data_IF_139581154161
#
_entry.id   IF_139581154161
#
_cell.length_a   1.000
_cell.length_b   1.000
_cell.length_c   1.000
_cell.angle_alpha   90.00
_cell.angle_beta   90.00
_cell.angle_gamma   90.00
#
_symmetry.space_group_name_H-M   'P 1'
#
loop_
_entity.id
_entity.type
_entity.pdbx_description
1 polymer ?
#
# COMPACT_ATOMS: atom_id res chain seq x y z
N UNK A 1 -9.72 12.01 35.02
CA UNK A 1 -9.40 12.26 33.77
C UNK A 1 -8.73 11.69 32.60
N UNK A 2 -8.99 11.43 31.87
CA UNK A 2 -8.79 9.63 30.71
C UNK A 2 -8.85 11.22 29.55
N UNK A 3 -7.89 11.90 29.76
CA UNK A 3 -7.39 12.61 28.62
C UNK A 3 -6.43 11.29 27.47
N UNK A 4 -6.97 11.29 26.34
CA UNK A 4 -6.79 10.61 25.40
C UNK A 4 -5.22 11.08 25.27
N UNK A 5 -4.48 9.60 25.63
CA UNK A 5 -2.73 9.49 25.24
C UNK A 5 -3.03 9.63 23.86
N UNK A 6 -2.07 10.68 23.14
CA UNK A 6 -2.00 10.70 21.87
C UNK A 6 -1.58 9.00 21.39
N UNK A 7 -1.87 8.53 19.92
CA UNK A 7 -1.89 7.73 19.72
C UNK A 7 -0.23 7.37 18.98
N UNK A 8 0.02 9.04 19.12
CA UNK A 8 1.37 9.39 18.41
C UNK A 8 2.49 8.65 18.96
N UNK A 9 2.54 8.77 20.00
CA UNK A 9 3.94 8.36 21.10
C UNK A 9 4.01 6.42 20.98
N UNK A 10 3.31 5.72 20.89
CA UNK A 10 3.03 4.37 20.97
C UNK A 10 3.64 3.54 19.73
N UNK A 11 3.35 4.24 18.72
CA UNK A 11 3.83 3.16 17.85
C UNK A 11 4.69 3.62 16.58
N UNK A 12 5.89 4.17 17.22
CA UNK A 12 7.24 4.52 17.16
C UNK A 12 8.11 3.18 17.17
N UNK A 13 8.17 2.11 16.30
CA UNK A 13 8.83 0.55 15.70
C UNK A 13 8.06 -0.01 16.78
N UNK A 14 6.34 -0.10 17.19
CA UNK A 14 6.01 -1.51 17.86
C UNK A 14 5.68 -2.45 16.58
N UNK A 15 6.11 -3.73 17.25
CA UNK A 15 5.44 -4.73 16.66
C UNK A 15 3.91 -5.06 16.73
N UNK A 16 3.49 -4.99 15.46
CA UNK A 16 2.13 -5.31 15.04
C UNK A 16 1.66 -6.06 14.60
N UNK A 17 0.69 -7.07 15.06
CA UNK A 17 -0.27 -8.23 14.95
C UNK A 17 -0.88 -7.98 13.78
N UNK A 18 -1.61 -8.79 12.36
CA UNK A 18 -2.50 -8.49 11.93
C UNK A 18 -3.87 -8.76 12.57
N UNK A 19 -4.43 -7.77 12.09
CA UNK A 19 -5.47 -7.08 12.97
C UNK A 19 -5.93 -6.45 13.80
N UNK A 20 -4.75 -5.77 14.58
CA UNK A 20 -4.55 -4.95 15.39
C UNK A 20 -5.53 -3.53 14.76
N UNK A 21 -5.69 -2.64 15.81
CA UNK A 21 -6.44 -1.63 15.39
C UNK A 21 -5.16 -0.55 15.16
N UNK A 22 -4.72 0.16 14.14
CA UNK A 22 -3.92 1.12 13.97
C UNK A 22 -4.09 2.65 13.67
N UNK A 23 -5.36 2.94 13.39
CA UNK A 23 -5.80 4.35 13.45
C UNK A 23 -7.64 4.66 13.60
N UNK A 24 -7.88 5.05 14.62
CA UNK A 24 -9.18 5.06 14.58
C UNK A 24 -9.59 6.98 14.24
N UNK A 25 -10.30 7.05 12.88
CA UNK A 25 -10.73 8.23 12.70
C UNK A 25 -12.08 8.53 13.51
N UNK A 26 -12.04 10.03 13.38
CA UNK A 26 -13.43 10.89 14.59
C UNK A 26 -14.73 10.05 13.52
N UNK A 27 -15.47 9.49 14.45
CA UNK A 27 -16.76 9.28 14.19
C UNK A 27 -18.32 9.36 14.75
N UNK A 28 -18.49 10.36 15.50
CA UNK A 28 -19.25 10.83 16.14
C UNK A 28 -20.37 10.84 14.90
N UNK A 29 -20.39 11.87 13.88
CA UNK A 29 -21.12 12.08 13.06
C UNK A 29 -21.48 10.67 12.27
N UNK A 30 -20.94 10.02 11.97
CA UNK A 30 -20.99 8.40 11.22
C UNK A 30 -21.81 7.79 12.39
N UNK A 31 -21.48 7.93 13.05
CA UNK A 31 -22.32 6.89 14.29
C UNK A 31 -23.67 7.14 14.61
N UNK A 32 -24.10 8.04 14.77
CA UNK A 32 -25.34 9.35 14.38
C UNK A 32 -26.23 8.96 13.46
N UNK A 33 -25.18 9.06 12.12
CA UNK A 33 -26.26 9.12 10.86
C UNK A 33 -27.01 7.46 11.10
N UNK A 34 -25.73 6.74 11.68
CA UNK A 34 -26.01 4.89 11.00
C UNK A 34 -27.07 4.55 12.06
N UNK A 35 -27.17 5.24 13.31
CA UNK A 35 -27.98 4.91 14.23
C UNK A 35 -29.54 5.66 13.69
N UNK A 36 -29.38 7.07 13.25
CA UNK A 36 -30.57 7.20 12.77
C UNK A 36 -30.94 6.22 11.42
N UNK A 37 -29.93 6.16 10.87
CA UNK A 37 -30.81 4.95 9.46
C UNK A 37 -31.48 3.74 9.90
N UNK A 38 -30.53 3.23 11.19
CA UNK A 38 -31.62 1.68 11.84
C UNK A 38 -32.89 2.31 12.45
N UNK A 39 -32.79 3.28 13.14
CA UNK A 39 -34.21 3.71 13.69
C UNK A 39 -35.44 4.14 12.56
N UNK A 40 -34.97 4.85 11.32
CA UNK A 40 -35.49 4.74 9.93
C UNK A 40 -35.91 3.48 9.38
N UNK A 41 -35.39 2.36 9.66
CA UNK A 41 -35.74 1.02 9.60
C UNK A 41 -36.62 0.69 9.68
N UNK A 42 -36.21 -0.01 11.13
CA UNK A 42 -37.22 -0.43 12.26
C UNK A 42 -38.76 0.79 11.98
N UNK A 43 -38.41 1.80 11.76
CA UNK A 43 -40.15 2.27 11.66
C UNK A 43 -40.80 1.78 9.75
N UNK A 44 -39.95 1.94 8.98
CA UNK A 44 -40.41 1.03 7.97
C UNK A 44 -41.02 -0.18 8.16
N UNK A 45 -40.19 -1.01 8.73
CA UNK A 45 -40.47 -2.24 9.31
C UNK A 45 -41.36 -2.91 9.90
N UNK A 46 -42.04 -1.51 10.95
CA UNK A 46 -43.47 -1.19 11.87
C UNK A 46 -44.51 -1.16 10.79
N UNK A 47 -44.54 -0.17 9.85
CA UNK A 47 -45.07 0.17 9.08
C UNK A 47 -45.73 -0.69 8.03
N UNK A 48 -44.55 -1.64 7.32
CA UNK A 48 -44.55 -2.89 6.82
C UNK A 48 -45.49 -3.77 7.39
N UNK A 49 -44.85 -4.47 8.60
CA UNK A 49 -45.73 -5.21 9.61
C UNK A 49 -47.50 -5.11 10.00
N UNK A 50 -47.83 -3.83 10.14
CA UNK A 50 -49.22 -3.22 10.00
C UNK A 50 -49.62 -3.47 8.83
N UNK A 51 -49.47 -2.86 7.82
CA UNK A 51 -49.84 -2.79 6.65
C UNK A 51 -50.05 -4.36 6.32
N UNK A 52 -50.10 -5.46 6.55
CA UNK A 52 -49.56 -6.85 6.21
C UNK A 52 -50.71 -7.48 7.16
N UNK A 53 -51.14 -6.83 8.37
CA UNK A 53 -51.92 -7.44 9.65
C UNK A 53 -53.35 -6.65 8.75
N UNK A 54 -53.57 -5.91 8.45
CA UNK A 54 -54.90 -5.17 7.60
C UNK A 54 -55.08 -5.52 6.25
N UNK A 55 -54.14 -6.03 5.79
CA UNK A 55 -53.86 -5.86 3.67
C UNK A 55 -54.86 -7.52 3.73
N UNK A 56 -55.64 -8.31 4.43
CA UNK A 56 -56.59 -9.55 3.89
C UNK A 56 -57.54 -9.36 3.07
N UNK A 57 -57.96 -8.38 2.95
CA UNK A 57 -58.99 -7.95 1.82
C UNK A 57 -59.14 -7.29 0.81
N UNK A 58 -58.41 -6.17 0.16
CA UNK A 58 -58.20 -5.20 -0.76
C UNK A 58 -57.11 -5.37 -2.01
N UNK A 59 -57.64 -4.99 -2.90
CA UNK A 59 -56.23 -4.89 -4.20
C UNK A 59 -55.78 -4.06 -4.08
N UNK A 60 -56.09 -2.88 -3.52
CA UNK A 60 -55.30 -1.56 -3.22
C UNK A 60 -53.92 -1.88 -2.32
N UNK A 61 -54.54 -2.62 -1.40
CA UNK A 61 -53.46 -2.88 -0.22
C UNK A 61 -52.58 -3.86 -0.19
N UNK A 62 -52.78 -4.40 -1.72
CA UNK A 62 -51.45 -5.26 -2.13
C UNK A 62 -50.42 -4.65 -3.26
N UNK A 63 -50.71 -3.45 -3.79
CA UNK A 63 -50.21 -2.45 -4.16
C UNK A 63 -49.15 -1.18 -3.09
N UNK A 64 -49.75 -1.10 -2.04
CA UNK A 64 -49.24 -0.21 -0.79
C UNK A 64 -48.27 -1.71 -0.24
N UNK A 65 -48.61 -2.24 -0.42
CA UNK A 65 -47.41 -3.48 0.01
C UNK A 65 -46.18 -3.58 -0.60
N UNK A 66 -46.25 -3.98 -1.63
CA UNK A 66 -45.45 -3.80 -2.83
C UNK A 66 -44.61 -2.28 -2.35
N UNK A 67 -45.04 -1.55 -2.30
CA UNK A 67 -44.37 0.18 -2.14
C UNK A 67 -43.52 -0.35 -0.81
N UNK A 68 -44.18 -0.79 0.17
CA UNK A 68 -43.51 -0.59 1.56
C UNK A 68 -42.11 -1.75 1.83
N UNK A 69 -42.96 -2.78 0.88
CA UNK A 69 -41.71 -3.93 0.85
C UNK A 69 -40.21 -2.80 0.27
N UNK A 70 -40.63 -2.59 -0.86
CA UNK A 70 -39.59 -1.58 -1.77
C UNK A 70 -39.16 -0.59 -0.41
N UNK A 71 -39.86 0.41 0.08
CA UNK A 71 -39.00 0.90 1.24
C UNK A 71 -38.38 0.39 2.42
N UNK A 72 -38.72 -0.64 2.74
CA UNK A 72 -37.54 -1.52 3.58
C UNK A 72 -36.40 -2.08 3.26
N UNK A 73 -36.62 -2.48 1.86
CA UNK A 73 -35.55 -2.80 1.28
C UNK A 73 -34.46 -1.32 1.00
N UNK A 74 -34.76 -0.33 0.67
CA UNK A 74 -34.13 0.99 0.29
C UNK A 74 -33.37 1.43 1.82
N UNK A 75 -34.45 1.00 2.78
CA UNK A 75 -34.21 0.95 4.01
C UNK A 75 -32.85 0.37 4.73
N UNK A 76 -32.77 -0.83 4.20
CA UNK A 76 -31.97 -1.81 4.28
C UNK A 76 -30.41 -1.76 3.83
N UNK A 77 -30.61 -1.03 2.47
CA UNK A 77 -29.21 -0.11 1.63
C UNK A 77 -28.56 0.69 2.10
N UNK A 78 -29.68 1.36 2.89
CA UNK A 78 -29.11 2.97 3.50
C UNK A 78 -28.20 2.33 5.21
N UNK A 79 -28.84 1.68 5.90
CA UNK A 79 -28.31 0.72 6.82
C UNK A 79 -26.59 0.17 6.87
N UNK A 80 -26.77 -0.45 5.77
CA UNK A 80 -25.60 -0.78 5.35
C UNK A 80 -24.71 -0.09 4.87
N UNK A 81 -24.73 0.73 4.04
CA UNK A 81 -23.94 1.90 3.27
C UNK A 81 -23.46 2.37 4.67
N UNK A 82 -24.16 3.28 5.72
CA UNK A 82 -24.01 4.12 7.00
C UNK A 82 -22.71 3.05 7.37
N UNK A 83 -23.44 2.12 7.83
CA UNK A 83 -22.71 0.52 8.62
C UNK A 83 -21.24 0.77 7.82
N UNK A 84 -20.99 0.34 6.67
CA UNK A 84 -19.74 0.36 5.77
C UNK A 84 -19.16 1.72 6.02
N UNK A 85 -19.46 2.66 6.24
CA UNK A 85 -18.32 4.22 6.14
C UNK A 85 -18.41 4.45 7.79
N UNK A 86 -18.68 3.83 8.91
CA UNK A 86 -18.81 4.11 10.23
C UNK A 86 -17.69 2.33 10.61
N UNK A 87 -17.58 1.59 9.79
CA UNK A 87 -16.45 0.80 9.86
C UNK A 87 -15.33 0.96 9.61
N UNK A 88 -15.14 1.67 8.07
CA UNK A 88 -14.24 2.13 7.68
C UNK A 88 -13.44 3.23 8.44
N UNK A 89 -14.02 3.94 9.37
CA UNK A 89 -13.69 5.11 10.38
C UNK A 89 -12.41 4.43 11.39
N UNK A 90 -12.10 2.56 11.44
CA UNK A 90 -11.40 2.00 12.36
C UNK A 90 -10.24 1.30 11.22
N UNK A 91 -9.42 1.96 11.13
CA UNK A 91 -8.15 0.74 10.19
C UNK A 91 -7.59 -0.06 11.11
N UNK A 92 -7.54 -0.98 10.62
CA UNK A 92 -6.34 -2.67 11.28
C UNK A 92 -5.75 -3.02 10.37
N UNK A 93 -4.26 -3.15 10.89
CA UNK A 93 -3.46 -3.89 10.23
C UNK A 93 -3.44 -5.28 9.44
N UNK A 94 -3.15 -5.27 8.38
CA UNK A 94 -3.52 -6.44 6.53
C UNK A 94 -2.60 -7.22 7.27
N UNK A 95 -1.19 -7.40 7.81
CA UNK A 95 -0.45 -7.57 7.66
C UNK A 95 0.68 -7.80 9.18
N UNK A 96 1.21 -8.80 9.82
CA UNK A 96 2.32 -8.51 10.72
C UNK A 96 3.38 -8.09 9.97
N UNK A 97 3.68 -6.89 11.59
CA UNK A 97 5.33 -6.21 10.78
C UNK A 97 5.12 -5.08 11.61
N UNK A 98 6.54 -4.31 11.15
CA UNK A 98 6.68 -2.65 12.03
C UNK A 98 6.26 -1.76 11.41
N UNK A 99 5.29 -0.91 12.53
CA UNK A 99 4.70 0.32 12.15
C UNK A 99 5.97 1.32 12.22
N UNK A 100 6.08 1.98 10.47
CA UNK A 100 6.18 3.25 10.48
C UNK A 100 6.02 4.56 10.38
N UNK A 101 5.33 5.13 11.38
CA UNK A 101 5.00 6.68 11.19
C UNK A 101 6.12 7.89 10.71
N UNK A 102 5.60 8.59 9.87
CA UNK A 102 6.42 9.62 9.82
C UNK A 102 6.18 10.90 10.91
N UNK A 103 7.42 11.00 11.13
CA UNK A 103 7.28 11.77 12.55
C UNK A 103 6.76 13.35 12.33
N UNK A 104 7.40 13.93 11.02
CA UNK A 104 6.89 15.22 10.81
C UNK A 104 5.49 16.04 10.68
N UNK A 105 4.28 14.45 10.81
CA UNK A 105 3.01 14.48 10.57
C UNK A 105 2.59 14.56 11.90
N UNK A 106 2.06 15.30 12.67
CA UNK A 106 1.20 14.97 13.99
C UNK A 106 -0.27 14.88 13.24
N UNK A 107 -0.31 13.22 13.54
CA UNK A 107 -1.98 12.95 12.80
C UNK A 107 -2.91 13.07 13.56
N UNK A 108 -2.57 13.18 15.26
CA UNK A 108 -3.93 13.70 16.08
C UNK A 108 -4.83 15.08 15.79
N UNK A 109 -5.89 14.68 15.84
CA UNK A 109 -6.85 16.10 15.26
C UNK A 109 -6.85 16.39 14.11
N UNK A 110 -6.24 15.82 13.18
CA UNK A 110 -5.40 16.66 11.44
C UNK A 110 -6.61 15.96 10.52
N UNK A 111 -7.42 16.39 9.59
CA UNK A 111 -8.28 16.22 8.93
C UNK A 111 -7.60 15.19 8.13
N UNK A 112 -8.27 14.08 7.56
CA UNK A 112 -7.26 13.17 6.62
C UNK A 112 -8.04 13.24 5.22
N UNK A 113 -7.71 13.10 4.16
CA UNK A 113 -8.12 12.55 2.94
C UNK A 113 -8.35 11.28 2.31
N UNK A 114 -9.16 11.05 1.28
CA UNK A 114 -9.29 9.56 0.69
C UNK A 114 -7.75 9.26 -0.13
N UNK A 115 -7.01 8.28 0.54
CA UNK A 115 -5.84 7.64 -0.25
C UNK A 115 -4.57 8.50 0.83
N UNK A 116 -4.62 9.50 1.73
CA UNK A 116 -3.87 9.65 2.17
C UNK A 116 -3.02 8.59 2.80
N UNK A 117 -1.65 8.83 3.06
CA UNK A 117 -1.10 7.48 3.10
C UNK A 117 -0.82 8.03 4.98
N UNK A 118 -1.09 7.75 5.66
CA UNK A 118 -1.29 8.14 7.12
C UNK A 118 0.27 7.23 7.81
N UNK A 119 0.15 5.88 7.68
CA UNK A 119 1.76 5.27 8.15
C UNK A 119 1.63 4.09 7.36
N UNK A 120 2.84 2.95 6.99
CA UNK A 120 3.73 1.98 6.33
C UNK A 120 3.80 0.95 7.37
N UNK A 121 3.05 -0.28 7.31
CA UNK A 121 3.84 -1.39 8.13
C UNK A 121 4.68 -2.16 7.35
N UNK A 122 5.75 -2.28 7.34
CA UNK A 122 7.34 -2.93 6.96
C UNK A 122 7.24 -4.63 7.67
N UNK A 123 7.42 -5.29 6.57
CA UNK A 123 8.00 -6.29 6.86
C UNK A 123 9.35 -6.85 7.37
N UNK A 124 10.08 -7.14 8.39
CA UNK A 124 11.29 -7.15 8.50
C UNK A 124 12.00 -8.18 8.04
N UNK A 125 11.19 -9.02 7.98
CA UNK A 125 11.72 -10.59 7.03
C UNK A 125 11.65 -10.90 5.83
N UNK A 126 11.14 -9.64 5.18
CA UNK A 126 11.18 -9.39 3.63
C UNK A 126 11.69 -7.67 3.35
N UNK A 127 13.13 -8.08 3.36
CA UNK A 127 13.50 -6.73 2.89
C UNK A 127 14.34 -7.11 1.88
N UNK A 128 13.96 -6.05 0.62
CA UNK A 128 14.93 -5.85 -0.86
C UNK A 128 15.50 -4.70 -0.50
N UNK A 129 16.28 -5.01 -1.17
CA UNK A 129 16.99 -3.59 -1.86
C UNK A 129 16.71 -3.29 -3.26
N UNK A 130 16.34 -1.28 -3.23
CA UNK A 130 15.96 -0.76 -4.46
C UNK A 130 17.08 -0.46 -4.88
N UNK A 131 18.06 -0.67 -6.06
CA UNK A 131 18.71 -0.48 -6.54
C UNK A 131 18.43 0.32 -7.96
N UNK A 132 18.52 1.81 -8.11
CA UNK A 132 19.12 2.70 -9.09
C UNK A 132 20.51 2.44 -10.24
N UNK A 133 19.91 1.66 -11.30
CA UNK A 133 21.11 1.49 -12.52
C UNK A 133 20.77 2.38 -13.16
N UNK A 134 21.94 3.30 -13.53
CA UNK A 134 21.46 4.65 -14.69
C UNK A 134 21.40 4.07 -15.81
N UNK A 135 21.23 4.48 -16.95
CA UNK A 135 20.54 3.86 -18.34
C UNK A 135 22.00 3.29 -18.67
N UNK A 136 23.33 4.35 -19.07
CA UNK A 136 24.23 4.33 -19.27
C UNK A 136 25.12 3.24 -19.16
N UNK A 137 24.89 2.64 -17.90
CA UNK A 137 25.59 1.32 -17.10
C UNK A 137 24.85 -0.26 -17.32
N UNK A 138 23.06 0.07 -17.63
CA UNK A 138 22.39 -0.83 -18.50
C UNK A 138 23.14 -1.94 -19.38
N UNK A 139 23.58 -3.07 -18.75
CA UNK A 139 23.82 -4.24 -19.56
C UNK A 139 22.46 -5.06 -19.63
N UNK A 140 22.64 -6.00 -20.74
CA UNK A 140 21.37 -7.38 -20.22
C UNK A 140 21.67 -7.77 -19.35
N UNK A 141 20.66 -7.47 -18.16
CA UNK A 141 20.38 -7.83 -16.87
C UNK A 141 19.27 -9.08 -17.09
N UNK A 142 19.52 -10.31 -16.62
CA UNK A 142 18.97 -11.79 -16.51
C UNK A 142 18.38 -11.37 -15.35
N UNK A 143 17.26 -11.75 -15.04
CA UNK A 143 16.65 -12.13 -13.84
C UNK A 143 17.49 -13.26 -13.09
N UNK A 144 16.92 -13.44 -11.65
CA UNK A 144 18.47 -14.43 -11.13
C UNK A 144 19.65 -13.45 -11.05
N UNK A 145 20.21 -12.38 -10.98
CA UNK A 145 21.16 -12.20 -11.41
C UNK A 145 22.10 -12.01 -9.80
N UNK A 146 23.13 -12.21 -9.89
CA UNK A 146 23.89 -12.63 -8.58
C UNK A 146 24.26 -10.93 -8.14
N UNK A 147 24.04 -10.60 -7.37
CA UNK A 147 23.84 -9.08 -6.90
C UNK A 147 24.93 -8.85 -5.45
N UNK A 148 26.25 -8.28 -5.38
CA UNK A 148 26.75 -7.68 -4.15
C UNK A 148 26.38 -6.45 -3.65
N UNK A 149 25.54 -6.27 -2.36
CA UNK A 149 25.70 -5.10 -1.80
C UNK A 149 26.36 -4.69 -0.88
N UNK A 150 27.26 -3.68 -1.06
CA UNK A 150 27.99 -3.15 0.19
C UNK A 150 27.19 -1.96 0.91
N UNK A 151 26.84 -2.17 2.11
CA UNK A 151 26.35 -0.95 3.12
C UNK A 151 27.40 0.01 3.19
N UNK A 152 26.54 1.34 3.19
CA UNK A 152 27.78 2.38 4.08
C UNK A 152 28.45 2.02 5.26
N UNK A 153 27.43 1.82 5.90
CA UNK A 153 27.80 1.26 7.28
C UNK A 153 29.07 0.09 7.84
N UNK A 154 28.96 -0.66 6.27
CA UNK A 154 30.09 -1.83 6.50
C UNK A 154 30.40 -2.02 5.13
N UNK A 155 31.37 -1.28 4.37
CA UNK A 155 31.63 -1.22 3.10
C UNK A 155 32.41 -2.62 2.79
N UNK A 156 33.32 -3.23 3.74
CA UNK A 156 34.08 -4.42 3.33
C UNK A 156 33.28 -5.50 3.64
N UNK A 157 32.22 -6.24 4.06
CA UNK A 157 31.29 -7.02 3.87
C UNK A 157 30.01 -7.07 3.38
N UNK A 158 30.28 -7.24 2.24
CA UNK A 158 28.71 -6.97 0.71
C UNK A 158 27.77 -8.31 1.30
N UNK A 159 26.35 -8.06 1.19
CA UNK A 159 25.73 -8.40 1.53
C UNK A 159 25.06 -9.28 0.44
N UNK A 160 24.91 -10.73 0.18
CA UNK A 160 24.50 -11.24 -1.29
C UNK A 160 22.90 -10.89 -1.56
N UNK A 161 22.45 -10.79 -2.36
CA UNK A 161 21.26 -11.01 -2.99
C UNK A 161 20.97 -11.42 -4.22
N UNK A 162 19.95 -11.51 -5.03
CA UNK A 162 19.56 -11.67 -5.93
C UNK A 162 18.85 -10.65 -6.87
N UNK A 163 19.00 -10.61 -8.47
CA UNK A 163 17.78 -9.52 -8.99
C UNK A 163 16.31 -10.39 -9.07
N UNK A 164 15.26 -9.67 -8.33
CA UNK A 164 14.14 -10.24 -8.72
C UNK A 164 13.17 -9.62 -9.83
N UNK A 165 13.41 -8.03 -9.94
CA UNK A 165 12.55 -7.67 -10.93
C UNK A 165 13.36 -6.25 -11.08
N UNK A 166 13.52 -5.65 -12.73
CA UNK A 166 13.78 -4.47 -13.11
C UNK A 166 12.71 -3.85 -13.91
N UNK A 167 12.51 -2.80 -13.84
CA UNK A 167 11.66 -1.51 -14.46
C UNK A 167 12.12 -1.97 -15.79
N UNK A 168 10.38 -1.78 -16.39
CA UNK A 168 10.92 -1.40 -17.96
C UNK A 168 10.90 -0.15 -18.78
N UNK A 169 10.80 0.75 -17.55
CA UNK A 169 10.84 1.95 -17.94
C UNK A 169 11.97 2.84 -17.06
N UNK A 170 12.89 3.68 -17.57
CA UNK A 170 13.60 4.43 -16.47
C UNK A 170 13.34 5.65 -16.11
N UNK A 171 13.42 6.04 -14.61
CA UNK A 171 12.88 6.85 -13.55
C UNK A 171 14.05 7.81 -13.07
N UNK A 172 13.83 9.05 -13.23
CA UNK A 172 14.93 9.79 -12.48
C UNK A 172 15.08 8.69 -11.00
N UNK A 173 16.49 8.90 -10.82
CA UNK A 173 16.93 8.52 -9.12
C UNK A 173 16.96 9.70 -8.09
N UNK A 174 17.05 9.44 -7.26
CA UNK A 174 17.04 10.94 -5.95
C UNK A 174 18.41 11.71 -6.20
N UNK A 175 19.10 10.83 -7.16
CA UNK A 175 20.14 11.95 -8.01
C UNK A 175 20.43 12.52 -8.65
N UNK A 176 18.97 12.77 -9.38
CA UNK A 176 18.34 13.18 -10.78
C UNK A 176 19.26 12.58 -12.16
N UNK A 177 19.57 11.52 -12.09
CA UNK A 177 20.00 10.27 -13.07
C UNK A 177 19.11 9.51 -13.46
N UNK A 178 19.17 9.77 -14.66
CA UNK A 178 17.95 8.52 -15.56
C UNK A 178 18.54 6.81 -14.78
N UNK A 179 17.58 6.14 -14.59
CA UNK A 179 17.91 5.20 -13.73
C UNK A 179 16.88 4.22 -13.80
N UNK A 180 17.22 2.50 -13.75
CA UNK A 180 16.25 1.67 -13.93
C UNK A 180 16.21 1.24 -12.57
N UNK A 181 14.89 0.96 -11.82
CA UNK A 181 14.73 0.43 -10.84
C UNK A 181 14.94 -1.03 -10.80
N UNK A 182 15.72 -1.12 -10.10
CA UNK A 182 15.51 -2.79 -9.68
C UNK A 182 15.69 -3.32 -8.02
N UNK A 183 14.57 -3.95 -8.10
CA UNK A 183 14.29 -5.07 -7.01
C UNK A 183 15.88 -5.77 -6.51
N UNK A 184 16.02 -6.09 -5.38
CA UNK A 184 17.04 -7.09 -5.47
C UNK A 184 16.59 -7.68 -3.74
N UNK A 185 16.48 -9.08 -3.63
CA UNK A 185 16.47 -9.88 -2.80
C UNK A 185 17.11 -9.94 -1.85
N UNK A 186 17.33 -9.98 -0.44
CA UNK A 186 18.28 -10.29 0.56
C UNK A 186 18.15 -12.05 0.59
N UNK A 187 19.61 -12.61 0.51
CA UNK A 187 19.44 -14.03 0.79
C UNK A 187 20.74 -13.86 2.06
N UNK A 188 20.69 -13.99 3.20
CA UNK A 188 20.68 -13.76 4.67
C UNK A 188 19.77 -14.12 5.87
N UNK A 189 20.69 -14.43 7.25
CA UNK A 189 20.04 -14.83 7.97
C UNK A 189 19.00 -13.78 8.89
N UNK A 190 19.82 -12.67 8.90
CA UNK A 190 19.31 -11.66 10.03
C UNK A 190 19.38 -10.37 8.70
N UNK A 191 18.25 -9.88 8.81
CA UNK A 191 18.12 -8.63 7.75
C UNK A 191 18.80 -7.39 8.35
N UNK A 192 19.18 -6.57 7.16
CA UNK A 192 19.65 -5.29 7.24
C UNK A 192 18.48 -4.12 7.42
N UNK A 193 18.60 -3.16 8.39
CA UNK A 193 17.82 -2.11 8.79
C UNK A 193 17.21 -1.46 7.23
N UNK A 194 16.03 -1.00 7.54
CA UNK A 194 15.45 -0.53 6.70
C UNK A 194 15.80 1.24 6.90
N UNK A 195 16.45 1.80 5.52
CA UNK A 195 16.43 3.02 5.11
C UNK A 195 18.08 2.98 5.48
N UNK A 196 19.04 1.63 5.30
CA UNK A 196 20.21 1.80 4.92
C UNK A 196 20.61 2.30 3.29
N UNK A 197 21.99 2.99 3.34
CA UNK A 197 22.15 3.65 1.83
C UNK A 197 23.69 2.50 1.45
N UNK A 198 24.17 2.17 0.11
CA UNK A 198 25.27 1.64 -0.12
C UNK A 198 25.38 1.27 -1.46
N UNK A 199 26.49 1.08 -2.04
CA UNK A 199 26.74 0.48 -3.32
C UNK A 199 26.17 -0.85 -4.08
N UNK A 200 25.66 -0.93 -5.02
CA UNK A 200 25.42 -2.31 -5.33
C UNK A 200 26.28 -2.58 -6.58
N UNK A 201 26.85 -3.82 -6.46
CA UNK A 201 27.70 -4.65 -7.49
C UNK A 201 26.44 -5.58 -8.68
N UNK A 202 25.92 -5.66 -9.47
CA UNK A 202 25.30 -6.60 -10.45
C UNK A 202 26.03 -7.45 -11.08
N UNK A 203 26.11 -8.80 -11.22
CA UNK A 203 26.70 -9.71 -12.17
C UNK A 203 26.07 -9.86 -13.25
N UNK A 204 26.19 -9.07 -14.59
CA UNK A 204 25.66 -9.56 -16.32
C UNK A 204 26.42 -10.91 -16.47
N UNK A 205 25.65 -11.19 -17.95
CA UNK A 205 25.92 -12.16 -18.00
C UNK A 205 27.58 -12.25 -18.96
N UNK A 206 28.20 -13.03 -19.06
CA UNK A 206 29.59 -13.31 -19.29
C UNK A 206 29.69 -12.85 -20.46
N UNK A 207 30.85 -11.53 -21.00
CA UNK A 207 30.75 -11.19 -22.15
C UNK A 207 32.21 -11.09 -22.58
N UNK A 208 32.84 -11.65 -23.78
CA UNK A 208 33.86 -11.75 -24.64
C UNK A 208 34.77 -10.23 -24.08
N UNK A 209 35.97 -10.16 -23.74
CA UNK A 209 36.82 -9.53 -23.62
C UNK A 209 37.09 -8.45 -24.91
N UNK A 210 36.58 -9.02 -25.67
CA UNK A 210 36.37 -8.29 -27.13
C UNK A 210 35.34 -7.16 -27.46
N UNK A 211 34.47 -8.31 -27.35
CA UNK A 211 33.21 -6.97 -27.23
C UNK A 211 33.33 -6.12 -26.50
N UNK A 212 33.59 -6.16 -24.88
CA UNK A 212 34.14 -5.05 -23.86
C UNK A 212 34.53 -4.41 -24.86
N UNK A 213 35.43 -4.63 -24.69
CA UNK A 213 36.17 -3.45 -25.54
C UNK A 213 36.23 -2.25 -26.32
N UNK A 214 35.77 -3.34 -27.40
CA UNK A 214 35.46 -2.91 -29.08
C UNK A 214 33.91 -2.46 -29.20
N UNK A 215 33.11 -2.60 -28.01
CA UNK A 215 31.80 -2.17 -28.00
C UNK A 215 31.14 -0.54 -28.64
N UNK A 216 32.33 0.50 -27.54
CA UNK A 216 32.67 1.35 -27.62
C UNK A 216 32.56 2.28 -29.27
N UNK A 217 33.89 2.05 -29.66
CA UNK A 217 34.73 2.46 -30.78
C UNK A 217 33.59 1.74 -32.14
N UNK A 218 33.36 0.58 -31.84
CA UNK A 218 32.23 -0.02 -33.08
C UNK A 218 31.09 0.95 -32.83
N UNK A 219 30.46 1.38 -31.64
CA UNK A 219 29.27 2.22 -31.74
C UNK A 219 29.28 3.38 -32.13
N UNK A 220 30.82 4.05 -31.98
CA UNK A 220 31.02 5.45 -32.50
C UNK A 220 31.20 5.74 -34.21
N UNK A 221 31.69 4.44 -34.67
CA UNK A 221 32.36 4.48 -36.83
C UNK A 221 30.64 3.94 -36.84
N UNK A 222 29.91 3.50 -36.09
CA UNK A 222 28.47 2.99 -36.65
C UNK A 222 27.80 4.43 -36.92
N UNK A 223 27.66 5.37 -35.94
CA UNK A 223 26.87 6.27 -35.72
C UNK A 223 28.19 7.30 -36.41
N UNK A 224 29.46 7.51 -37.07
CA UNK A 224 29.62 8.39 -38.26
C UNK A 224 29.92 7.70 -39.04
N UNK A 225 29.28 6.38 -39.59
CA UNK A 225 28.98 6.44 -41.18
C UNK A 225 27.47 6.33 -41.63
N UNK A 226 26.25 6.81 -40.23
CA UNK A 226 24.80 6.94 -40.58
C UNK A 226 24.16 5.49 -40.47
N UNK A 227 24.95 4.28 -40.52
CA UNK A 227 24.44 3.29 -40.98
C UNK A 227 23.42 2.78 -39.66
N UNK A 228 22.00 2.70 -39.76
CA UNK A 228 21.45 2.32 -38.50
C UNK A 228 20.97 0.88 -38.62
#
# INVERSE_FOLDING_TARGET
DRTSRGLGDVYKRQNINSGDLLVMLEDTDLLNNYNLSKQSLQVAEKELLRSRQSSFTDNKEKARLAELVAQVDLKKAEVESTGEKLKNTKLYASQKGIAIVDQKNDWQGRPVSVGEKIMTIANPNNVEFLVWLPVKDSLIIKENSNVKVFLDINPIKPLKGKLLRASYEPSLSPEEVLSYKIGVSYEGEVPPRIGLRGTAKIYGSRVTLFYYLFRKPITFVRQLIGIW
#
